data_IF_089077694735
#
_entry.id   IF_089077694735
#
_cell.length_a   1.000
_cell.length_b   1.000
_cell.length_c   1.000
_cell.angle_alpha   90.00
_cell.angle_beta   90.00
_cell.angle_gamma   90.00
#
_symmetry.space_group_name_H-M   'P 1'
#
loop_
_entity.id
_entity.type
_entity.pdbx_description
1 polymer ?
#
# COMPACT_ATOMS: atom_id res chain seq x y z
N UNK A 1 -39.43 34.60 -44.11
CA UNK A 1 -39.25 34.77 -42.50
C UNK A 1 -39.08 33.42 -41.74
N UNK A 2 -39.83 32.52 -41.60
CA UNK A 2 -39.31 31.71 -40.67
C UNK A 2 -38.01 30.74 -41.19
N UNK A 3 -38.26 30.13 -42.74
CA UNK A 3 -37.33 29.70 -43.13
C UNK A 3 -35.67 30.20 -42.79
N UNK A 4 -35.79 31.64 -42.58
CA UNK A 4 -34.41 32.38 -42.57
C UNK A 4 -34.03 32.64 -41.20
N UNK A 5 -34.41 32.70 -40.37
CA UNK A 5 -34.77 32.18 -38.97
C UNK A 5 -34.37 30.78 -38.27
N UNK A 6 -34.70 29.60 -39.06
CA UNK A 6 -34.41 28.75 -38.44
C UNK A 6 -33.13 28.52 -39.17
N UNK A 7 -32.87 28.69 -40.59
CA UNK A 7 -31.40 28.57 -40.65
C UNK A 7 -29.97 29.49 -40.10
N UNK A 8 -30.84 30.38 -39.38
CA UNK A 8 -29.41 31.64 -38.67
C UNK A 8 -29.46 30.46 -36.97
N UNK A 9 -30.34 30.39 -36.68
CA UNK A 9 -30.51 29.39 -35.30
C UNK A 9 -29.60 28.41 -35.78
N UNK A 10 -30.08 27.34 -37.09
CA UNK A 10 -28.99 25.93 -36.86
C UNK A 10 -27.66 26.42 -37.22
N UNK A 11 -27.14 27.36 -37.93
CA UNK A 11 -26.01 27.42 -38.59
C UNK A 11 -25.41 28.18 -37.47
N UNK A 12 -25.85 29.16 -36.03
CA UNK A 12 -25.01 28.92 -34.71
C UNK A 12 -25.01 27.89 -33.84
N UNK A 13 -25.65 26.90 -33.81
CA UNK A 13 -25.60 25.76 -33.25
C UNK A 13 -24.59 24.45 -33.81
N UNK A 14 -24.32 24.82 -34.93
CA UNK A 14 -23.51 23.95 -35.85
C UNK A 14 -22.34 24.51 -35.51
N UNK A 15 -21.65 26.52 -35.90
CA UNK A 15 -20.46 26.74 -34.86
C UNK A 15 -20.75 26.35 -33.47
N UNK A 16 -21.52 26.63 -32.59
CA UNK A 16 -21.41 26.50 -31.27
C UNK A 16 -20.73 25.44 -30.93
N UNK A 17 -21.07 24.10 -31.38
CA UNK A 17 -20.41 22.28 -31.93
C UNK A 17 -19.48 22.07 -32.49
N UNK A 18 -19.10 22.78 -33.42
CA UNK A 18 -17.72 23.09 -33.71
C UNK A 18 -17.00 23.27 -33.16
N UNK A 19 -17.16 24.59 -31.97
CA UNK A 19 -16.04 25.09 -30.94
C UNK A 19 -16.18 24.32 -29.79
N UNK A 20 -16.66 23.88 -29.65
CA UNK A 20 -17.22 22.88 -28.32
C UNK A 20 -16.22 21.46 -29.07
N UNK A 21 -16.55 20.90 -30.07
CA UNK A 21 -15.24 19.70 -30.28
C UNK A 21 -14.10 20.30 -30.46
N UNK A 22 -14.00 21.03 -31.19
CA UNK A 22 -12.31 21.54 -31.44
C UNK A 22 -11.64 21.73 -29.32
N UNK A 23 -12.50 21.74 -28.59
CA UNK A 23 -12.54 22.49 -27.14
C UNK A 23 -11.92 21.55 -26.80
N UNK A 24 -12.75 20.07 -26.68
CA UNK A 24 -12.70 18.62 -26.38
C UNK A 24 -11.24 17.80 -26.75
N UNK A 25 -11.05 18.45 -28.06
CA UNK A 25 -10.24 18.10 -28.50
C UNK A 25 -8.65 18.07 -27.94
N UNK A 26 -8.86 19.41 -27.83
CA UNK A 26 -7.69 19.99 -27.24
C UNK A 26 -7.41 19.14 -25.65
N UNK A 27 -8.09 19.19 -24.57
CA UNK A 27 -8.35 19.13 -23.47
C UNK A 27 -8.32 16.80 -23.44
N UNK A 28 -8.20 16.49 -24.61
CA UNK A 28 -8.08 15.07 -24.74
C UNK A 28 -6.62 15.33 -24.93
N UNK A 29 -6.36 16.09 -25.73
CA UNK A 29 -4.83 15.41 -26.10
C UNK A 29 -3.73 15.96 -24.91
N UNK A 30 -4.30 17.03 -24.06
CA UNK A 30 -3.71 17.34 -22.98
C UNK A 30 -3.62 16.26 -21.73
N UNK A 31 -4.66 15.60 -21.88
CA UNK A 31 -4.64 15.12 -21.01
C UNK A 31 -4.28 13.12 -21.36
N UNK A 32 -4.28 12.81 -22.56
CA UNK A 32 -3.47 11.78 -23.05
C UNK A 32 -1.59 12.08 -22.88
N UNK A 33 -1.20 13.41 -22.85
CA UNK A 33 -0.06 13.85 -22.78
C UNK A 33 0.15 13.74 -21.29
N UNK A 34 -0.18 14.30 -20.19
CA UNK A 34 -0.31 14.48 -18.47
C UNK A 34 -0.08 12.47 -18.29
N UNK A 35 -0.86 11.88 -19.11
CA UNK A 35 -1.13 9.98 -18.90
C UNK A 35 -0.42 10.16 -18.85
N UNK A 36 0.55 9.42 -19.99
CA UNK A 36 2.24 9.53 -20.73
C UNK A 36 3.11 9.80 -19.89
N UNK A 37 2.95 11.54 -19.59
CA UNK A 37 4.37 11.94 -17.79
C UNK A 37 4.10 11.13 -17.07
N UNK A 38 2.51 10.80 -16.45
CA UNK A 38 2.71 10.39 -15.42
C UNK A 38 3.17 8.55 -15.03
N UNK A 39 2.57 7.87 -16.35
CA UNK A 39 3.24 6.84 -16.69
C UNK A 39 4.81 6.40 -16.51
N UNK A 40 5.44 7.30 -17.62
CA UNK A 40 6.49 7.51 -17.33
C UNK A 40 7.58 7.49 -16.08
N UNK A 41 6.75 8.47 -15.46
CA UNK A 41 7.30 9.16 -13.78
C UNK A 41 7.19 7.44 -12.82
N UNK A 42 5.93 6.58 -13.04
CA UNK A 42 5.76 5.95 -12.23
C UNK A 42 6.94 4.80 -12.45
N UNK A 43 7.03 4.85 -13.82
CA UNK A 43 8.31 3.68 -14.65
C UNK A 43 9.17 3.61 -14.08
N UNK A 44 9.62 4.96 -13.97
CA UNK A 44 11.01 5.15 -13.67
C UNK A 44 11.11 5.02 -11.78
N UNK A 45 10.15 5.41 -11.20
CA UNK A 45 9.82 5.02 -9.91
C UNK A 45 10.39 3.79 -9.35
N UNK A 46 9.42 3.16 -10.15
CA UNK A 46 9.31 1.43 -10.14
C UNK A 46 10.52 1.06 -10.54
N UNK A 47 10.91 1.38 -11.09
CA UNK A 47 12.72 0.97 -11.69
C UNK A 47 13.99 1.47 -11.12
N UNK A 48 13.59 2.10 -10.22
CA UNK A 48 14.99 3.25 -9.43
C UNK A 48 15.36 1.99 -8.30
N UNK A 49 16.09 1.72 -8.05
CA UNK A 49 17.05 1.01 -7.20
C UNK A 49 16.43 1.08 -5.42
N UNK A 50 16.50 0.22 -4.86
CA UNK A 50 16.40 0.18 -3.29
C UNK A 50 17.52 1.14 -3.27
N UNK A 51 17.19 1.96 -1.86
CA UNK A 51 18.09 2.61 -0.84
C UNK A 51 18.99 1.53 -0.31
N UNK A 52 19.67 1.79 0.17
CA UNK A 52 20.86 1.09 0.89
C UNK A 52 20.41 0.48 1.97
N UNK A 53 20.67 -1.00 2.32
CA UNK A 53 19.74 -2.01 2.84
C UNK A 53 18.88 -2.25 2.76
N UNK A 54 17.77 -1.44 1.63
CA UNK A 54 16.35 -2.26 1.65
C UNK A 54 16.45 -3.16 0.56
N UNK A 55 15.88 -4.34 1.18
CA UNK A 55 15.44 -5.38 -0.26
C UNK A 55 14.54 -5.07 -1.38
N UNK A 56 14.88 -5.64 -2.65
CA UNK A 56 13.88 -5.76 -3.16
C UNK A 56 12.54 -6.60 -3.18
N UNK A 57 11.59 -7.05 -3.16
CA UNK A 57 10.60 -7.68 -3.82
C UNK A 57 9.32 -7.12 -4.58
N UNK A 58 9.23 -7.47 -6.03
CA UNK A 58 8.18 -7.07 -6.76
C UNK A 58 8.36 -5.58 -7.49
N UNK A 59 7.91 -4.88 -7.03
CA UNK A 59 8.22 -3.16 -7.05
C UNK A 59 8.17 -2.28 -6.39
N UNK A 60 8.19 -3.06 -4.91
CA UNK A 60 8.31 -2.46 -3.76
C UNK A 60 10.25 -2.81 -2.98
N UNK A 61 10.29 -1.95 -2.11
CA UNK A 61 11.35 -1.93 -1.01
C UNK A 61 11.08 -2.01 0.18
N UNK A 62 11.82 -2.74 1.03
CA UNK A 62 11.62 -3.66 1.92
C UNK A 62 13.00 -3.30 3.13
N UNK A 63 13.07 -3.13 4.33
CA UNK A 63 13.87 -3.00 5.48
C UNK A 63 13.47 -3.62 6.76
N UNK A 64 14.10 -4.28 7.48
CA UNK A 64 14.03 -4.07 8.89
C UNK A 64 14.37 -3.48 9.75
N UNK A 65 13.82 -3.35 10.71
CA UNK A 65 14.83 -2.03 11.43
C UNK A 65 15.61 -3.33 12.43
N UNK A 66 16.90 -2.42 13.10
CA UNK A 66 17.89 -2.64 13.86
C UNK A 66 17.75 -3.08 15.30
N UNK A 67 16.19 -1.76 15.35
CA UNK A 67 15.60 -1.13 16.90
C UNK A 67 14.39 -1.95 17.47
N UNK A 68 14.08 -2.00 17.94
CA UNK A 68 13.01 -2.15 18.70
C UNK A 68 12.03 -1.06 18.94
N UNK A 69 10.71 -1.47 18.70
CA UNK A 69 9.73 -0.20 19.32
C UNK A 69 8.63 -0.64 19.36
N UNK A 70 7.21 -0.21 19.96
CA UNK A 70 6.06 -0.33 20.24
C UNK A 70 5.55 0.00 18.50
N UNK A 71 4.59 -0.66 17.96
CA UNK A 71 3.51 -0.40 16.82
C UNK A 71 3.72 0.91 16.40
N UNK A 72 3.01 1.78 17.38
CA UNK A 72 2.89 3.13 16.28
C UNK A 72 4.14 3.99 16.89
N UNK A 73 5.21 3.59 17.58
CA UNK A 73 6.45 4.35 17.03
C UNK A 73 6.73 3.55 16.14
N UNK A 74 6.82 2.42 15.60
CA UNK A 74 7.78 1.83 14.57
C UNK A 74 7.06 2.18 13.45
N UNK A 75 5.50 3.02 13.26
CA UNK A 75 4.54 2.87 12.07
C UNK A 75 5.02 4.42 11.71
N UNK A 76 5.29 5.52 12.99
CA UNK A 76 6.09 6.50 12.37
C UNK A 76 7.13 6.36 11.88
N UNK A 77 8.19 5.81 12.20
CA UNK A 77 9.60 5.48 12.11
C UNK A 77 9.57 4.94 10.39
N UNK A 78 8.45 4.07 10.03
CA UNK A 78 8.73 4.31 8.57
C UNK A 78 7.90 4.91 7.60
N UNK A 79 7.22 5.95 8.59
CA UNK A 79 6.58 7.14 8.21
C UNK A 79 7.76 8.21 7.74
N UNK A 80 8.97 8.35 8.54
CA UNK A 80 9.89 9.33 8.36
C UNK A 80 10.90 8.37 7.80
N UNK A 81 10.83 7.42 7.02
CA UNK A 81 11.76 6.83 5.90
C UNK A 81 10.92 7.19 4.25
N UNK A 82 9.69 7.49 4.77
CA UNK A 82 8.80 7.71 3.46
C UNK A 82 8.20 6.43 3.01
N UNK A 83 8.15 5.61 4.10
CA UNK A 83 7.35 4.00 3.73
C UNK A 83 6.11 3.93 5.17
N UNK A 84 5.83 2.76 4.99
CA UNK A 84 4.80 2.28 5.73
C UNK A 84 5.03 0.81 6.18
N UNK A 85 4.68 0.54 7.56
CA UNK A 85 4.35 -1.01 8.36
C UNK A 85 4.29 -1.88 7.11
N UNK A 86 4.64 -2.64 6.78
CA UNK A 86 4.65 -3.51 5.59
C UNK A 86 3.30 -4.32 5.77
N UNK A 87 2.43 -4.27 4.12
CA UNK A 87 1.21 -5.00 3.97
C UNK A 87 1.27 -6.17 3.10
N UNK A 88 0.87 -6.81 3.80
CA UNK A 88 0.89 -8.31 2.81
C UNK A 88 -0.04 -8.79 2.60
N UNK A 89 0.00 -8.93 0.95
CA UNK A 89 -0.74 -8.82 0.15
C UNK A 89 -0.98 -10.51 -0.74
N UNK A 90 0.08 -11.07 -0.60
CA UNK A 90 -0.02 -12.16 -1.38
C UNK A 90 0.98 -13.68 -0.57
N UNK A 91 0.57 -14.33 -0.64
CA UNK A 91 1.58 -15.68 -0.58
C UNK A 91 3.21 -15.43 -0.55
N UNK A 92 3.58 -15.56 -1.67
CA UNK A 92 4.67 -15.02 -2.03
C UNK A 92 5.28 -13.96 -1.71
N UNK A 93 5.04 -13.06 -1.06
CA UNK A 93 5.32 -12.14 -0.31
C UNK A 93 5.60 -12.26 1.45
N UNK A 94 4.54 -12.83 2.10
CA UNK A 94 4.35 -13.49 2.92
C UNK A 94 5.56 -14.29 3.11
N UNK A 95 5.89 -15.18 1.99
CA UNK A 95 7.10 -16.18 1.89
C UNK A 95 8.93 -15.12 2.06
N UNK A 96 8.12 -14.09 1.11
CA UNK A 96 9.52 -13.70 1.27
C UNK A 96 9.38 -12.80 2.66
N UNK A 97 8.48 -12.03 3.21
CA UNK A 97 8.63 -11.33 4.56
C UNK A 97 8.95 -12.33 5.86
N UNK A 98 8.82 -13.83 5.56
CA UNK A 98 9.30 -14.74 6.25
C UNK A 98 10.95 -14.44 6.03
N UNK A 99 11.26 -14.11 4.86
CA UNK A 99 12.85 -14.43 4.84
C UNK A 99 13.50 -13.14 5.07
N UNK A 100 13.12 -12.60 5.53
CA UNK A 100 13.67 -11.26 5.96
C UNK A 100 13.75 -11.35 7.01
N UNK A 101 13.26 -12.27 8.15
CA UNK A 101 12.81 -12.16 9.62
C UNK A 101 13.45 -13.71 10.19
N UNK A 102 14.19 -14.51 9.16
CA UNK A 102 15.23 -15.07 9.46
C UNK A 102 16.37 -15.00 10.54
N UNK A 103 16.79 -14.07 11.39
CA UNK A 103 17.70 -13.89 12.41
C UNK A 103 17.19 -12.98 13.09
N UNK A 104 15.52 -13.14 13.12
CA UNK A 104 14.79 -12.39 13.89
C UNK A 104 13.33 -13.26 14.40
N UNK A 105 13.02 -13.34 15.68
CA UNK A 105 11.41 -13.88 15.98
C UNK A 105 10.66 -13.35 15.65
N UNK A 106 10.48 -12.18 15.98
CA UNK A 106 9.67 -11.10 15.56
C UNK A 106 9.90 -9.60 15.30
N UNK A 107 8.07 -9.50 14.42
CA UNK A 107 9.00 -8.29 13.66
C UNK A 107 7.27 -7.43 13.50
N UNK A 108 7.07 -6.32 14.01
CA UNK A 108 5.86 -5.54 13.49
C UNK A 108 5.41 -5.34 11.91
N UNK A 109 4.50 -5.69 11.79
CA UNK A 109 3.94 -5.53 10.23
C UNK A 109 2.57 -4.47 10.31
N UNK A 110 2.15 -3.69 9.20
CA UNK A 110 1.30 -3.00 8.93
C UNK A 110 -0.22 -3.30 9.56
N UNK A 111 -0.73 -4.29 10.21
CA UNK A 111 -2.37 -5.22 10.42
C UNK A 111 -2.53 -4.61 12.07
N UNK A 112 -3.09 -4.68 12.51
CA UNK A 112 -3.90 -3.76 13.73
C UNK A 112 -6.08 -4.03 14.00
N UNK A 113 -5.98 -4.75 15.11
CA UNK A 113 -7.31 -4.65 14.98
C UNK A 113 -7.86 -3.25 15.23
N UNK A 114 -8.79 -2.99 14.69
CA UNK A 114 -9.79 -1.33 14.39
C UNK A 114 -11.44 -1.71 14.51
N UNK A 115 -11.97 -1.64 15.45
CA UNK A 115 -13.47 -1.77 15.38
C UNK A 115 -13.52 -3.19 15.49
N UNK A 116 -13.04 -4.35 15.62
CA UNK A 116 -13.51 -5.66 16.06
C UNK A 116 -12.86 -6.30 14.53
N UNK A 117 -12.71 -5.65 14.07
CA UNK A 117 -11.93 -5.81 12.46
C UNK A 117 -10.28 -5.93 12.31
N UNK A 118 -9.68 -6.59 11.66
CA UNK A 118 -8.18 -6.77 11.27
C UNK A 118 -8.22 -5.71 10.34
N UNK A 119 -7.52 -5.12 10.06
CA UNK A 119 -7.33 -4.09 9.07
C UNK A 119 -5.64 -3.40 8.33
N UNK A 120 -5.29 -3.34 7.37
CA UNK A 120 -4.01 -2.50 7.06
C UNK A 120 -3.75 -1.23 7.41
N UNK A 121 -2.68 -0.69 7.99
CA UNK A 121 -2.40 0.37 7.85
C UNK A 121 -2.46 1.22 6.85
N UNK A 122 -3.39 1.49 5.50
CA UNK A 122 -3.76 2.04 4.75
C UNK A 122 -5.47 2.10 4.81
N UNK A 123 -6.11 0.88 5.69
CA UNK A 123 -7.49 0.95 5.91
C UNK A 123 -7.87 0.08 5.70
N UNK A 124 -7.57 -0.80 4.22
CA UNK A 124 -7.53 -1.80 3.63
C UNK A 124 -8.06 -2.82 4.98
N UNK A 125 -9.35 -3.88 4.19
CA UNK A 125 -9.45 -5.27 4.87
C UNK A 125 -8.28 -5.90 4.88
N UNK A 126 -8.62 -6.92 5.51
CA UNK A 126 -7.18 -8.38 5.26
C UNK A 126 -8.52 -9.25 4.59
N UNK A 127 -7.88 -9.54 3.29
CA UNK A 127 -8.61 -10.25 2.55
C UNK A 127 -8.38 -11.96 2.50
N UNK A 128 -6.88 -11.86 2.47
CA UNK A 128 -5.91 -13.48 3.14
C UNK A 128 -5.04 -13.27 4.21
N UNK A 129 -4.96 -14.22 4.92
CA UNK A 129 -4.47 -14.25 6.10
C UNK A 129 -3.20 -14.88 6.30
N UNK A 130 -2.16 -15.17 7.00
CA UNK A 130 -1.61 -15.60 7.31
C UNK A 130 -1.12 -16.00 9.02
N UNK A 131 -2.31 -16.56 9.74
CA UNK A 131 -2.04 -16.69 10.90
C UNK A 131 -1.54 -17.37 11.31
N UNK A 132 -0.63 -18.02 12.33
CA UNK A 132 0.09 -19.39 12.85
C UNK A 132 -0.88 -19.84 14.07
N UNK A 133 -0.87 -21.27 13.92
CA UNK A 133 -1.31 -22.12 14.17
C UNK A 133 -2.34 -21.43 15.81
N UNK A 134 -3.65 -21.09 16.22
CA UNK A 134 -4.05 -20.92 17.09
C UNK A 134 -4.04 -19.31 17.13
N UNK A 135 -3.95 -18.68 16.23
CA UNK A 135 -3.84 -17.10 16.10
C UNK A 135 -4.85 -16.47 15.49
N UNK A 136 -5.40 -15.47 15.19
CA UNK A 136 -5.65 -14.75 16.56
C UNK A 136 -6.01 -14.91 17.57
N UNK A 137 -5.21 -14.82 18.82
CA UNK A 137 -5.85 -15.74 20.51
C UNK A 137 -5.81 -14.67 21.12
N UNK A 138 -5.78 -13.36 21.17
CA UNK A 138 -6.02 -11.89 22.37
C UNK A 138 -5.82 -12.68 23.54
N UNK A 139 -4.48 -13.10 23.71
CA UNK A 139 -3.50 -13.69 25.31
C UNK A 139 -3.83 -12.38 26.14
N UNK A 140 -4.27 -12.26 27.07
CA UNK A 140 -4.79 -11.47 28.20
C UNK A 140 -5.84 -10.61 27.78
N UNK A 141 -6.53 -10.13 26.81
CA UNK A 141 -7.67 -9.34 26.14
C UNK A 141 -6.64 -8.31 25.80
N UNK A 142 -6.15 -8.02 25.30
CA UNK A 142 -4.72 -6.85 24.49
C UNK A 142 -4.62 -6.70 23.53
N UNK A 143 -4.43 -7.78 22.52
CA UNK A 143 -3.33 -7.94 21.88
C UNK A 143 -3.69 -7.70 20.17
N UNK A 144 -3.75 -6.55 19.97
CA UNK A 144 -4.33 -5.87 18.91
C UNK A 144 -3.60 -5.27 17.52
N UNK A 145 -2.69 -5.37 18.09
CA UNK A 145 -1.67 -5.17 16.50
C UNK A 145 -0.80 -6.62 16.31
N UNK A 146 -0.74 -6.44 14.82
CA UNK A 146 0.11 -7.78 14.18
C UNK A 146 1.45 -7.91 13.86
N UNK A 147 1.90 -9.35 13.98
CA UNK A 147 3.66 -9.68 13.67
C UNK A 147 3.61 -10.35 12.84
N UNK A 148 4.67 -10.42 12.15
CA UNK A 148 5.05 -11.87 12.02
C UNK A 148 6.15 -12.23 12.91
N UNK A 149 6.17 -13.65 12.92
CA UNK A 149 6.78 -14.63 13.80
C UNK A 149 7.44 -15.94 13.08
N UNK A 150 8.95 -16.20 13.78
CA UNK A 150 9.38 -17.46 13.80
C UNK A 150 9.25 -17.89 14.46
N UNK A 151 8.74 -19.24 15.02
CA UNK A 151 8.83 -20.00 16.34
C UNK A 151 9.87 -20.77 16.38
N UNK A 152 10.65 -20.38 17.16
CA UNK A 152 11.95 -21.26 17.84
C UNK A 152 11.90 -22.58 18.00
N UNK A 153 10.58 -23.11 18.11
CA UNK A 153 10.05 -24.65 18.91
C UNK A 153 10.04 -25.42 17.92
N UNK A 154 9.07 -24.81 16.37
CA UNK A 154 8.62 -26.05 15.35
C UNK A 154 8.85 -25.25 14.03
N UNK A 155 9.70 -23.96 14.05
CA UNK A 155 10.17 -23.36 12.62
C UNK A 155 8.90 -22.42 12.29
N UNK A 156 7.81 -22.97 12.50
CA UNK A 156 6.62 -22.49 11.93
C UNK A 156 6.78 -20.83 11.75
N UNK A 157 6.15 -20.08 10.22
CA UNK A 157 6.44 -18.83 10.20
C UNK A 157 4.93 -18.28 9.69
N UNK A 158 4.56 -17.05 10.52
CA UNK A 158 2.75 -16.72 10.12
C UNK A 158 2.88 -15.75 11.25
N UNK A 159 1.73 -15.25 11.36
CA UNK A 159 1.25 -13.84 11.93
C UNK A 159 0.88 -14.44 13.14
N UNK A 160 0.91 -13.08 14.08
CA UNK A 160 0.43 -13.30 15.82
C UNK A 160 0.10 -12.19 16.09
N UNK A 161 -0.83 -12.12 16.71
CA UNK A 161 -1.31 -11.14 17.50
C UNK A 161 -0.70 -10.69 18.68
N UNK A 162 0.13 -9.47 18.68
CA UNK A 162 0.68 -8.94 20.50
C UNK A 162 -0.19 -7.74 20.50
N UNK A 163 0.57 -7.36 22.12
CA UNK A 163 0.33 -5.88 22.73
C UNK A 163 0.70 -4.65 21.52
N UNK A 164 0.02 -3.97 21.50
CA UNK A 164 0.30 -2.93 20.53
C UNK A 164 1.37 -1.91 20.99
N UNK A 165 1.89 -1.99 22.61
CA UNK A 165 2.91 -1.22 23.61
C UNK A 165 4.18 -2.45 23.37
N UNK A 166 4.07 -3.50 23.25
CA UNK A 166 4.63 -3.86 23.04
C UNK A 166 6.19 -3.80 22.17
N UNK A 167 7.33 -3.64 22.48
CA UNK A 167 8.56 -3.45 21.35
C UNK A 167 9.25 -4.46 20.18
N UNK A 168 9.24 -4.36 19.56
CA UNK A 168 9.71 -5.56 18.52
C UNK A 168 10.74 -4.48 17.59
N UNK A 169 11.28 -5.56 16.60
CA UNK A 169 11.65 -5.37 15.61
C UNK A 169 10.71 -4.89 14.47
N UNK A 170 10.40 -4.50 13.45
CA UNK A 170 9.46 -3.76 12.69
C UNK A 170 9.82 -3.76 10.77
N UNK A 171 8.87 -4.12 9.99
CA UNK A 171 9.46 -4.06 8.41
C UNK A 171 8.26 -2.89 7.83
N UNK A 172 9.03 -2.25 6.64
CA UNK A 172 8.50 -1.05 6.30
C UNK A 172 8.97 -1.61 5.04
N UNK A 173 7.79 -1.21 4.19
CA UNK A 173 7.69 -1.44 2.75
C UNK A 173 7.18 0.38 2.27
N UNK A 174 8.18 -0.02 0.96
CA UNK A 174 8.32 1.92 0.05
C UNK A 174 7.79 1.06 -1.46
#
# INVERSE_FOLDING_TARGET
>A
DQLQSNYSSLKRSKDQLQSSYTSLLRVKEQLHQSYNSLTAERDDFKNSPCQTDWRRFGDSCYIVSTVKKNWESSRQNCIAWRAELVIINSLIEQEFVNGLIDSILYAWIGLSLKEGTWKWVDGTPVTSTYWTKNQPNNANGDQDCGEVLQSASSGEKGWNDERCSADQHFICEQ
#
